data_IF_539450913254
#
_entry.id   IF_539450913254
#
_cell.length_a   1.000
_cell.length_b   1.000
_cell.length_c   1.000
_cell.angle_alpha   90.00
_cell.angle_beta   90.00
_cell.angle_gamma   90.00
#
_symmetry.space_group_name_H-M   'P 1'
#
loop_
_entity.id
_entity.type
_entity.pdbx_description
1 polymer ?
#
# COMPACT_ATOMS: atom_id res chain seq x y z
N UNK A 1 7.56 2.56 12.78
CA UNK A 1 8.32 3.54 11.57
C UNK A 1 7.65 3.78 10.98
N UNK A 2 7.79 4.77 10.13
CA UNK A 2 7.78 5.60 8.98
C UNK A 2 8.88 5.84 7.83
N UNK A 3 8.67 5.50 6.84
CA UNK A 3 9.51 5.67 5.59
C UNK A 3 8.62 6.55 4.41
N UNK A 4 9.00 7.35 4.31
CA UNK A 4 8.73 8.00 3.43
C UNK A 4 9.30 7.78 1.95
N UNK A 5 9.35 7.91 0.96
CA UNK A 5 9.72 7.87 -0.53
C UNK A 5 9.51 9.39 -1.34
N UNK A 6 10.88 10.26 -1.26
CA UNK A 6 10.44 11.40 -2.30
C UNK A 6 11.75 11.20 -2.78
N UNK A 7 11.41 11.59 -4.17
CA UNK A 7 12.27 11.09 -5.36
C UNK A 7 11.48 12.83 -6.16
N UNK A 8 12.27 13.04 -7.45
CA UNK A 8 12.11 14.49 -8.54
C UNK A 8 10.92 14.32 -8.98
N UNK A 9 11.04 14.48 -10.36
CA UNK A 9 9.98 14.51 -11.59
C UNK A 9 8.96 13.14 -11.80
N UNK A 10 7.99 13.32 -11.94
CA UNK A 10 7.14 12.49 -12.25
C UNK A 10 7.91 11.03 -13.33
N UNK A 11 7.38 10.00 -13.06
CA UNK A 11 7.93 8.65 -14.01
C UNK A 11 8.93 8.55 -13.24
N UNK A 12 9.54 8.83 -12.33
CA UNK A 12 11.03 8.37 -11.79
C UNK A 12 10.99 6.91 -10.90
N UNK A 13 9.86 6.29 -10.57
CA UNK A 13 9.67 4.79 -10.36
C UNK A 13 9.60 5.04 -9.22
N UNK A 14 8.99 5.81 -7.86
CA UNK A 14 8.73 6.01 -6.74
C UNK A 14 7.79 4.85 -6.23
N UNK A 15 6.73 4.92 -7.16
CA UNK A 15 5.45 4.12 -6.91
C UNK A 15 6.02 2.42 -6.94
N UNK A 16 6.44 1.96 -8.10
CA UNK A 16 7.52 0.80 -8.40
C UNK A 16 8.20 0.66 -7.18
N UNK A 17 9.00 1.37 -6.86
CA UNK A 17 10.09 1.38 -5.29
C UNK A 17 9.12 0.90 -4.29
N UNK A 18 8.22 1.57 -4.25
CA UNK A 18 7.45 1.54 -2.71
C UNK A 18 6.49 0.31 -2.92
N UNK A 19 6.20 -0.46 -3.92
CA UNK A 19 5.21 -1.42 -3.19
C UNK A 19 6.45 -2.62 -3.80
N UNK A 20 7.71 -2.57 -4.37
CA UNK A 20 8.74 -3.77 -4.32
C UNK A 20 9.49 -3.87 -2.98
N UNK A 21 9.49 -3.05 -2.35
CA UNK A 21 10.14 -2.71 -1.28
C UNK A 21 8.99 -2.86 -0.17
N UNK A 22 7.80 -2.92 -0.35
CA UNK A 22 6.98 -3.60 0.52
C UNK A 22 6.49 -4.61 0.72
N UNK A 23 6.41 -5.21 -1.01
CA UNK A 23 6.72 -6.80 -1.07
C UNK A 23 7.78 -7.26 -0.65
N UNK A 24 9.13 -7.38 -0.56
CA UNK A 24 9.95 -7.64 0.32
C UNK A 24 9.97 -7.90 1.32
N UNK A 25 9.66 -6.56 2.18
CA UNK A 25 9.33 -6.50 3.57
C UNK A 25 8.21 -7.32 4.24
N UNK A 26 6.90 -7.34 3.64
CA UNK A 26 5.99 -8.40 3.67
C UNK A 26 6.56 -9.92 3.90
N UNK A 27 7.32 -9.77 2.82
CA UNK A 27 8.12 -11.11 2.83
C UNK A 27 8.41 -11.83 4.00
N UNK A 28 9.45 -10.48 4.63
CA UNK A 28 10.27 -10.64 5.76
C UNK A 28 9.71 -10.99 6.63
N UNK A 29 8.26 -11.16 7.03
CA UNK A 29 7.45 -11.01 8.04
C UNK A 29 7.36 -9.89 8.71
N UNK A 30 7.25 -8.35 7.81
CA UNK A 30 7.20 -7.43 8.62
C UNK A 30 5.71 -7.23 8.26
N UNK A 31 4.78 -6.52 9.23
CA UNK A 31 3.30 -5.86 9.02
C UNK A 31 3.86 -4.58 8.46
N UNK A 32 3.62 -4.39 6.79
CA UNK A 32 3.69 -3.45 6.13
C UNK A 32 2.26 -2.71 5.57
N UNK A 33 2.36 -1.11 5.65
CA UNK A 33 0.78 -0.16 5.61
C UNK A 33 1.61 -0.20 4.34
N UNK A 34 1.29 -0.03 3.17
CA UNK A 34 1.48 1.10 1.78
C UNK A 34 0.55 2.33 2.39
N UNK A 35 1.40 3.72 2.06
CA UNK A 35 0.04 4.85 1.92
C UNK A 35 0.54 5.40 0.79
N UNK A 36 -0.63 5.66 -0.03
CA UNK A 36 -0.16 6.47 -1.31
C UNK A 36 -0.61 8.02 -0.73
N UNK A 37 0.77 8.26 -1.15
CA UNK A 37 0.93 10.12 -0.71
C UNK A 37 0.58 11.00 -1.70
N UNK A 38 0.73 10.74 -3.34
CA UNK A 38 0.05 11.14 -4.34
C UNK A 38 -1.36 12.02 -4.61
N UNK A 39 -1.65 12.97 -3.69
CA UNK A 39 -3.44 13.11 -3.55
C UNK A 39 -3.69 13.45 -5.06
N UNK A 40 -2.69 14.00 -6.13
CA UNK A 40 -3.03 14.58 -7.39
C UNK A 40 -3.26 13.39 -8.38
N UNK A 41 -2.05 12.57 -8.07
CA UNK A 41 -2.42 11.10 -9.40
C UNK A 41 -1.90 9.91 -8.68
N UNK A 42 -3.14 9.74 -7.45
CA UNK A 42 -2.70 8.42 -6.95
C UNK A 42 -2.58 7.21 -8.01
N UNK A 43 -1.75 6.20 -7.59
CA UNK A 43 -1.34 5.08 -8.59
C UNK A 43 -1.40 3.60 -8.10
N UNK A 44 -1.07 3.60 -6.78
CA UNK A 44 -0.55 2.46 -5.95
C UNK A 44 -1.99 0.89 -5.93
N UNK A 45 -3.40 1.96 -6.12
CA UNK A 45 -4.66 0.68 -5.70
C UNK A 45 -4.67 0.09 -7.43
N UNK A 46 -4.49 0.65 -8.08
CA UNK A 46 -4.01 0.07 -9.69
C UNK A 46 -2.59 -1.03 -10.05
N UNK A 47 -1.72 -0.52 -9.71
CA UNK A 47 -0.63 -1.61 -9.28
C UNK A 47 -1.27 -2.66 -8.43
N UNK A 48 -1.74 -2.49 -7.65
CA UNK A 48 -2.27 -3.61 -6.66
C UNK A 48 -3.41 -4.07 -7.28
N UNK A 49 -4.05 -3.90 -7.80
CA UNK A 49 -5.29 -4.39 -8.46
C UNK A 49 -6.62 -4.42 -7.19
N UNK A 50 -6.82 -3.81 -6.93
CA UNK A 50 -7.43 -3.57 -5.65
C UNK A 50 -9.15 -3.10 -6.27
N UNK A 51 -9.33 -2.59 -7.53
CA UNK A 51 -9.95 -2.32 -8.22
C UNK A 51 -10.89 -1.18 -7.72
N UNK A 52 -12.16 -1.05 -7.52
CA UNK A 52 -13.05 -0.06 -6.88
C UNK A 52 -12.56 0.52 -5.67
N UNK A 53 -11.99 1.32 -5.51
CA UNK A 53 -11.61 1.78 -3.83
C UNK A 53 -12.26 2.51 -3.53
N UNK A 54 -13.35 2.25 -2.67
CA UNK A 54 -14.56 2.92 -1.77
C UNK A 54 -13.81 4.08 -1.47
N UNK A 55 -12.57 4.20 -0.33
CA UNK A 55 -12.40 5.38 0.57
C UNK A 55 -11.04 5.75 -0.04
N UNK A 56 -10.75 6.53 -0.33
CA UNK A 56 -9.04 7.01 -0.39
C UNK A 56 -8.51 7.61 0.48
N UNK A 57 -7.33 8.27 0.34
CA UNK A 57 -6.34 8.62 1.52
C UNK A 57 -7.30 10.54 1.38
N UNK A 58 -7.58 10.92 0.36
CA UNK A 58 -7.99 11.83 0.43
C UNK A 58 -9.69 12.15 0.85
N UNK A 59 -10.18 11.28 0.24
CA UNK A 59 -11.61 11.25 1.27
C UNK A 59 -11.52 11.06 3.10
N UNK A 60 -10.45 10.45 3.18
CA UNK A 60 -10.22 9.93 4.95
C UNK A 60 -9.64 11.59 5.05
N UNK A 61 -8.85 12.34 4.64
CA UNK A 61 -8.37 13.84 5.08
C UNK A 61 -9.35 14.81 4.60
N UNK A 62 -10.86 14.84 4.06
CA UNK A 62 -11.67 15.68 4.13
C UNK A 62 -12.82 15.26 4.63
N UNK A 63 -13.34 13.99 5.33
CA UNK A 63 -14.01 13.67 5.85
C UNK A 63 -13.81 13.00 6.93
N UNK A 64 -13.69 13.84 8.40
CA UNK A 64 -13.40 13.53 9.37
C UNK A 64 -14.47 12.69 10.65
N UNK A 65 -15.41 12.46 9.77
CA UNK A 65 -16.51 11.34 10.42
C UNK A 65 -15.87 9.71 9.78
N UNK A 66 -14.93 9.49 8.77
CA UNK A 66 -14.51 8.14 8.77
C UNK A 66 -13.41 7.73 9.33
N UNK A 67 -13.52 6.29 10.11
CA UNK A 67 -12.56 6.28 10.63
C UNK A 67 -11.28 5.55 9.75
N UNK A 68 -9.80 5.59 9.70
CA UNK A 68 -8.75 5.57 8.88
C UNK A 68 -8.89 3.86 8.34
N UNK A 69 -9.06 2.78 9.72
CA UNK A 69 -9.53 1.94 8.97
C UNK A 69 -10.66 1.34 7.82
N UNK A 70 -11.54 2.39 7.68
CA UNK A 70 -12.02 2.07 6.36
C UNK A 70 -11.24 1.98 5.27
N UNK A 71 -10.37 2.68 5.42
CA UNK A 71 -9.42 3.25 3.89
C UNK A 71 -8.14 2.15 3.62
N UNK A 72 -8.27 0.88 4.26
CA UNK A 72 -6.99 0.23 4.51
C UNK A 72 -7.77 -1.14 4.03
N UNK A 73 -7.26 -1.13 2.66
CA UNK A 73 -7.33 -2.79 1.91
C UNK A 73 -6.13 -3.83 2.27
N UNK A 74 -6.61 -4.98 2.40
CA UNK A 74 -5.85 -5.79 2.43
C UNK A 74 -5.55 -7.00 0.87
N UNK A 75 -4.22 -6.45 0.37
CA UNK A 75 -4.00 -8.05 -0.58
C UNK A 75 -4.10 -9.15 -0.55
N UNK A 76 -5.16 -9.61 -1.16
CA UNK A 76 -6.13 -11.20 -1.08
C UNK A 76 -5.18 -12.18 -1.83
N UNK A 77 -3.72 -11.95 -2.55
CA UNK A 77 -3.47 -12.59 -2.78
C UNK A 77 -1.92 -13.33 -1.51
N UNK A 78 -1.65 -12.65 -0.78
CA UNK A 78 -0.55 -12.73 0.45
C UNK A 78 -0.70 -13.54 0.90
N UNK A 79 -1.81 -14.57 1.01
CA UNK A 79 -2.51 -15.73 2.03
C UNK A 79 -1.37 -16.94 1.99
N UNK A 80 -0.45 -16.96 1.03
CA UNK A 80 -0.04 -18.24 0.37
C UNK A 80 1.55 -18.86 0.85
N UNK A 81 2.59 -17.69 1.39
CA UNK A 81 3.35 -17.35 1.79
C UNK A 81 3.33 -17.58 3.48
N UNK A 82 2.23 -17.31 4.17
CA UNK A 82 2.21 -17.51 5.50
C UNK A 82 2.25 -19.09 6.10
N UNK A 83 1.38 -19.73 5.06
CA UNK A 83 1.10 -21.49 5.40
C UNK A 83 1.98 -22.49 4.52
N UNK A 84 2.96 -21.60 4.44
CA UNK A 84 4.12 -22.66 3.57
C UNK A 84 5.86 -23.12 4.16
N UNK A 85 5.84 -22.09 5.37
CA UNK A 85 7.55 -21.95 5.41
C UNK A 85 7.31 -22.68 7.05
N UNK A 86 5.83 -22.98 7.86
CA UNK A 86 5.98 -23.72 8.97
C UNK A 86 5.76 -25.04 8.85
N UNK A 87 6.66 -25.68 7.84
CA UNK A 87 6.45 -27.17 7.49
C UNK A 87 7.76 -27.27 7.11
N UNK A 88 8.68 -27.27 8.75
CA UNK A 88 10.30 -28.45 8.94
C UNK A 88 9.97 -28.44 10.64
#
# INVERSE_FOLDING_TARGET
>A
MALVLVTGPGGTGKSVLTLNLAAYLAKRYYNVLMVDGDLFLPDLADYMNLGNVKYTLHKLLTDSSLEAKAAVYKNKKQKSAFCRGIKN
#
